data_IF_240826259476
#
_entry.id   IF_240826259476
#
_cell.length_a   1.000
_cell.length_b   1.000
_cell.length_c   1.000
_cell.angle_alpha   90.00
_cell.angle_beta   90.00
_cell.angle_gamma   90.00
#
_symmetry.space_group_name_H-M   'P 1'
#
loop_
_entity.id
_entity.type
_entity.pdbx_description
1 polymer ?
#
# COMPACT_ATOMS: atom_id res chain seq x y z
N UNK A 1 18.52 -10.46 -16.92
CA UNK A 1 18.66 -10.47 -15.37
C UNK A 1 17.44 -9.55 -15.08
N UNK A 2 16.10 -10.10 -14.31
CA UNK A 2 14.78 -9.19 -14.52
C UNK A 2 15.26 -8.22 -13.13
N UNK A 3 15.03 -6.87 -13.85
CA UNK A 3 15.35 -5.59 -13.30
C UNK A 3 14.41 -5.85 -12.08
N UNK A 4 14.80 -6.26 -10.53
CA UNK A 4 13.66 -6.18 -9.54
C UNK A 4 13.38 -4.88 -9.61
N UNK A 5 11.99 -4.67 -9.60
CA UNK A 5 11.85 -3.16 -9.44
C UNK A 5 11.48 -3.40 -7.91
N UNK A 6 12.63 -2.69 -7.23
CA UNK A 6 12.25 -2.24 -5.66
C UNK A 6 10.66 -1.22 -5.41
N UNK A 7 10.04 -2.25 -4.41
CA UNK A 7 8.52 -1.61 -3.88
C UNK A 7 8.15 -1.84 -2.49
N UNK A 8 8.17 -0.75 -2.45
CA UNK A 8 7.27 -0.31 -0.90
C UNK A 8 6.10 -0.16 -0.95
N UNK A 9 5.81 -0.69 0.53
CA UNK A 9 4.49 -0.46 1.10
C UNK A 9 4.23 0.76 1.65
N UNK A 10 3.48 1.67 1.18
CA UNK A 10 3.08 2.73 1.95
C UNK A 10 1.71 2.34 2.72
N UNK A 11 1.39 3.23 4.06
CA UNK A 11 0.53 3.08 4.73
C UNK A 11 0.31 4.75 5.58
N UNK A 12 -1.11 5.17 4.97
CA UNK A 12 -1.28 6.69 5.43
C UNK A 12 -2.52 6.54 6.80
N UNK A 13 -2.13 7.38 7.84
CA UNK A 13 -3.18 7.50 8.68
C UNK A 13 -3.63 8.74 9.22
N UNK A 14 -3.40 9.48 7.64
CA UNK A 14 -4.10 10.97 7.48
C UNK A 14 -3.26 12.08 8.78
N UNK A 15 -3.00 11.63 9.74
CA UNK A 15 -2.05 12.61 10.42
C UNK A 15 -0.41 12.36 9.73
N UNK A 16 0.46 11.04 9.41
CA UNK A 16 1.48 11.07 9.15
C UNK A 16 1.27 9.59 8.43
N UNK A 17 2.68 9.33 7.61
CA UNK A 17 2.45 8.05 6.33
C UNK A 17 3.89 7.24 6.38
N UNK A 18 3.59 6.05 6.70
CA UNK A 18 4.62 5.32 7.01
C UNK A 18 5.16 4.37 5.99
N UNK A 19 6.36 4.02 5.83
CA UNK A 19 6.86 2.90 4.04
C UNK A 19 7.80 2.05 4.64
N UNK A 20 7.00 0.52 4.32
CA UNK A 20 7.83 -0.35 4.89
C UNK A 20 8.32 -1.40 3.34
N UNK A 21 9.48 -1.88 2.94
CA UNK A 21 9.61 -3.11 2.63
C UNK A 21 8.96 -4.05 2.02
N UNK A 22 7.79 -4.38 2.95
CA UNK A 22 7.18 -5.44 2.72
C UNK A 22 5.97 -5.68 3.59
N UNK A 23 5.21 -6.15 2.35
CA UNK A 23 3.48 -6.44 3.31
C UNK A 23 3.13 -6.75 5.06
N UNK A 24 4.14 -8.02 4.54
CA UNK A 24 4.28 -8.66 6.33
C UNK A 24 4.87 -7.66 7.38
N UNK A 25 5.95 -6.37 7.11
CA UNK A 25 6.14 -5.79 7.79
C UNK A 25 5.18 -4.65 8.42
N UNK A 26 4.37 -3.93 7.40
CA UNK A 26 3.55 -3.05 7.14
C UNK A 26 2.16 -3.92 7.92
N UNK A 27 1.91 -4.90 7.98
CA UNK A 27 0.79 -5.92 8.68
C UNK A 27 1.10 -6.04 10.15
N UNK A 28 2.54 -5.87 10.24
CA UNK A 28 3.15 -6.47 11.71
C UNK A 28 2.69 -4.62 12.53
N UNK A 29 3.28 -4.32 11.63
CA UNK A 29 3.57 -2.68 12.55
C UNK A 29 1.88 -2.42 12.44
N UNK A 30 1.10 -2.36 11.40
CA UNK A 30 -0.24 -1.69 12.28
C UNK A 30 -1.01 -2.52 12.90
N UNK A 31 -1.15 -3.92 13.00
CA UNK A 31 -1.59 -4.76 13.93
C UNK A 31 -1.11 -4.59 15.25
N UNK A 32 -0.07 -4.44 15.59
CA UNK A 32 1.15 -4.08 16.64
C UNK A 32 0.85 -2.78 17.04
N UNK A 33 0.24 -2.08 16.80
CA UNK A 33 -0.31 -0.72 17.11
C UNK A 33 -1.51 -0.09 17.27
N UNK A 34 -2.50 -0.92 16.77
CA UNK A 34 -4.26 -0.75 16.54
C UNK A 34 -4.91 -0.41 17.46
N UNK A 35 -4.36 -0.63 19.14
CA UNK A 35 -4.88 0.17 19.71
C UNK A 35 -4.71 1.38 20.31
N UNK A 36 -3.72 2.16 19.50
CA UNK A 36 -3.25 3.28 19.48
C UNK A 36 -3.44 4.00 18.53
N UNK A 37 -3.26 3.74 17.13
CA UNK A 37 -2.95 4.39 15.98
C UNK A 37 -4.90 4.19 15.62
N UNK A 38 -5.65 3.05 15.95
CA UNK A 38 -6.34 3.12 15.45
C UNK A 38 -6.13 2.16 13.58
N UNK A 39 -7.36 2.37 13.15
CA UNK A 39 -7.47 1.13 11.74
C UNK A 39 -6.31 2.41 10.60
N UNK A 40 -5.20 2.28 9.57
CA UNK A 40 -5.02 3.18 8.46
C UNK A 40 -5.81 3.36 7.83
N UNK A 41 -6.30 4.82 7.15
CA UNK A 41 -7.20 5.19 6.33
C UNK A 41 -7.14 4.89 4.68
N UNK A 42 -5.29 4.42 4.71
CA UNK A 42 -5.10 3.76 3.25
C UNK A 42 -3.59 3.07 3.04
N UNK A 43 -3.67 2.25 2.48
CA UNK A 43 -2.70 1.27 2.45
C UNK A 43 -2.16 1.51 0.64
N UNK A 44 -1.36 1.43 0.13
CA UNK A 44 -0.89 0.95 -1.29
C UNK A 44 0.93 0.63 -1.52
N UNK A 45 0.45 0.21 -2.49
CA UNK A 45 2.28 -0.13 -2.97
C UNK A 45 2.55 1.28 -3.97
N UNK A 46 3.72 1.28 -4.06
CA UNK A 46 4.30 2.13 -4.40
C UNK A 46 6.25 1.60 -5.29
N UNK A 47 6.41 1.75 -6.48
CA UNK A 47 7.53 1.45 -7.08
C UNK A 47 8.51 2.64 -6.77
N UNK A 48 9.89 2.29 -6.91
CA UNK A 48 11.16 2.73 -6.21
C UNK A 48 11.07 4.73 -7.14
N UNK A 49 10.18 4.84 -7.93
CA UNK A 49 10.11 5.93 -8.43
C UNK A 49 8.98 6.39 -8.32
N UNK A 50 8.51 6.51 -6.58
CA UNK A 50 7.25 6.81 -6.37
C UNK A 50 5.80 6.86 -7.05
N UNK A 51 5.96 5.80 -7.80
CA UNK A 51 4.72 4.94 -8.32
C UNK A 51 4.18 4.57 -7.85
N UNK A 52 2.61 4.64 -8.03
CA UNK A 52 2.07 3.63 -7.22
C UNK A 52 1.25 2.51 -8.06
N UNK A 53 1.11 1.43 -7.68
CA UNK A 53 1.08 -0.05 -8.31
C UNK A 53 -0.06 -0.26 -8.60
N UNK A 54 -0.63 -0.73 -6.98
CA UNK A 54 -2.07 -0.98 -6.27
C UNK A 54 -2.33 0.14 -5.29
N UNK A 55 -3.62 -0.34 -4.78
CA UNK A 55 -4.07 -0.30 -3.71
C UNK A 55 -4.48 -1.36 -2.85
N UNK A 56 -4.15 -1.26 -1.56
CA UNK A 56 -4.82 -2.37 -0.92
C UNK A 56 -5.95 -2.76 0.15
N UNK A 57 -6.74 -3.18 0.07
CA UNK A 57 -7.68 -2.94 0.56
C UNK A 57 -7.45 -3.64 2.35
N UNK A 58 -7.81 -2.99 3.07
CA UNK A 58 -8.01 -3.01 4.55
C UNK A 58 -8.66 -3.55 4.96
N UNK A 59 -8.79 -4.61 5.71
CA UNK A 59 -10.00 -5.79 6.02
C UNK A 59 -9.39 -6.12 7.74
N UNK A 60 -10.68 -6.65 8.42
CA UNK A 60 -11.15 -7.31 9.60
C UNK A 60 -10.37 -8.76 9.36
N UNK A 61 -8.99 -9.39 10.19
CA UNK A 61 -8.94 -10.74 9.75
C UNK A 61 -9.70 -11.46 10.61
N UNK A 62 -10.79 -10.95 10.69
CA UNK A 62 -11.75 -12.19 12.19
C UNK A 62 -11.33 -12.42 13.21
N UNK A 63 -10.30 -12.02 13.48
CA UNK A 63 -9.66 -12.41 15.22
C UNK A 63 -9.81 -11.09 15.83
N UNK A 64 -9.88 -9.38 15.29
CA UNK A 64 -10.18 -8.06 15.70
C UNK A 64 -8.33 -7.61 15.55
N UNK A 65 -7.55 -7.96 14.28
CA UNK A 65 -6.50 -7.75 13.70
C UNK A 65 -7.12 -7.29 12.20
N UNK A 66 -5.92 -7.07 11.37
CA UNK A 66 -6.19 -5.76 10.27
C UNK A 66 -5.09 -7.11 9.37
N UNK A 67 -5.75 -6.90 7.53
CA UNK A 67 -5.11 -7.92 6.52
C UNK A 67 -5.24 -6.68 5.79
N UNK A 68 -4.31 -6.72 5.12
CA UNK A 68 -3.69 -6.04 3.92
C UNK A 68 -3.79 -6.95 2.42
N UNK A 69 -4.97 -6.96 1.72
CA UNK A 69 -5.09 -7.80 0.38
C UNK A 69 -4.82 -7.11 -0.88
N UNK A 70 -4.15 -7.38 -1.73
CA UNK A 70 -3.41 -6.59 -2.55
C UNK A 70 -5.38 -6.76 -3.73
N UNK A 71 -5.31 -5.32 -3.81
CA UNK A 71 -6.18 -4.90 -4.71
C UNK A 71 -5.80 -5.26 -6.51
N UNK A 72 -6.17 -4.18 -7.24
CA UNK A 72 -6.26 -4.39 -8.64
C UNK A 72 -5.28 -3.53 -9.11
N UNK A 73 -4.17 -3.88 -9.99
CA UNK A 73 -3.12 -3.07 -10.70
C UNK A 73 -3.26 -1.87 -11.02
N UNK A 74 -3.13 -0.65 -10.70
CA UNK A 74 -3.61 0.23 -11.83
C UNK A 74 -3.20 0.22 -12.68
N UNK A 75 -4.06 0.50 -13.72
CA UNK A 75 -4.09 0.47 -15.21
C UNK A 75 -3.23 1.16 -15.36
N UNK A 76 -2.24 2.14 -15.58
CA UNK A 76 -1.79 3.28 -16.72
C UNK A 76 -1.98 3.08 -17.80
N UNK A 77 -3.29 3.80 -18.10
CA UNK A 77 -4.00 4.27 -19.33
C UNK A 77 -2.84 5.20 -20.01
N UNK A 78 -2.36 4.53 -21.30
CA UNK A 78 -1.55 5.10 -22.06
C UNK A 78 -2.08 6.44 -22.46
N UNK A 79 -2.59 7.68 -21.82
CA UNK A 79 -3.14 8.84 -22.31
C UNK A 79 -2.12 9.03 -23.70
N UNK A 80 -2.26 8.38 -24.63
CA UNK A 80 -1.97 9.17 -25.91
C UNK A 80 -3.01 10.17 -26.40
N UNK A 81 -2.28 11.62 -25.90
CA UNK A 81 -3.25 12.74 -26.31
C UNK A 81 -2.54 13.16 -27.61
N UNK A 82 -3.19 13.12 -28.43
CA UNK A 82 -3.35 13.72 -29.50
C UNK A 82 -3.21 15.19 -29.93
N UNK A 83 -2.37 15.50 -30.20
CA UNK A 83 -2.15 17.16 -30.24
C UNK A 83 -2.97 17.24 -31.37
N UNK A 84 -4.24 18.01 -31.75
CA UNK A 84 -4.44 18.89 -32.49
C UNK A 84 -4.48 20.29 -32.18
#
# INVERSE_FOLDING_TARGET
>A
MRRDVVTEVIVDYGEFVENFATVLEATDFINGNLDELDWPLAAWLEDSSGRKKWDFQIIDDGAGGVELVAGEPVKSGSYYRPIH
#
